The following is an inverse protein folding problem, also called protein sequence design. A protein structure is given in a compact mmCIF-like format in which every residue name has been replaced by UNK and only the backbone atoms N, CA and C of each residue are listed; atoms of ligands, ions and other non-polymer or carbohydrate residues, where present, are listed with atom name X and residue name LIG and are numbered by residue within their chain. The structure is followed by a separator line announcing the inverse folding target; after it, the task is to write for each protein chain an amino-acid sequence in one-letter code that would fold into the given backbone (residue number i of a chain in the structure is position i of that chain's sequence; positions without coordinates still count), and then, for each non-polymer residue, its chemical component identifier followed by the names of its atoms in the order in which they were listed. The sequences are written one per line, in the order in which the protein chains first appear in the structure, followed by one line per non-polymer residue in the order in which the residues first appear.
data_IF_367942842680
#
_entry.id   IF_367942842680
#
_cell.length_a   1.000
_cell.length_b   1.000
_cell.length_c   1.000
_cell.angle_alpha   90.00
_cell.angle_beta   90.00
_cell.angle_gamma   90.00
#
_symmetry.space_group_name_H-M   'P 1'
#
loop_
_entity.id
_entity.type
_entity.pdbx_description
1 polymer ?
#
# COMPACT_ATOMS: atom_id res chain seq x y z
N UNK A 1 19.80 19.37 13.27
CA UNK A 1 20.02 17.77 13.96
C UNK A 1 18.98 17.36 14.95
N UNK A 2 18.58 17.99 15.85
CA UNK A 2 17.65 17.62 17.14
C UNK A 2 16.10 17.78 16.65
N UNK A 3 15.64 18.48 15.41
CA UNK A 3 14.25 18.12 14.95
C UNK A 3 14.08 17.04 14.15
N UNK A 4 15.37 16.15 13.51
CA UNK A 4 15.49 14.54 12.68
C UNK A 4 15.52 13.51 14.39
N UNK A 5 15.95 13.97 14.90
CA UNK A 5 15.93 12.66 15.98
C UNK A 5 14.60 12.84 17.00
N UNK A 6 13.68 13.89 17.10
CA UNK A 6 12.51 13.81 17.73
C UNK A 6 11.58 13.31 16.70
N UNK A 7 11.70 13.56 15.38
CA UNK A 7 11.06 13.31 14.28
C UNK A 7 10.80 11.28 14.40
N UNK A 8 12.18 11.12 14.08
CA UNK A 8 11.95 9.67 14.47
C UNK A 8 11.57 8.86 15.56
N UNK A 9 12.25 9.66 17.29
CA UNK A 9 11.49 8.96 18.10
C UNK A 9 10.10 9.17 18.10
N UNK A 10 9.64 9.67 17.53
CA UNK A 10 7.95 9.88 17.45
C UNK A 10 7.72 8.96 16.64
N UNK A 11 8.19 8.64 15.51
CA UNK A 11 7.93 7.50 14.45
C UNK A 11 7.74 6.27 15.12
N UNK A 12 9.37 6.06 16.01
CA UNK A 12 9.44 4.45 16.49
C UNK A 12 8.32 4.01 18.00
N UNK A 13 8.20 5.71 18.39
CA UNK A 13 7.13 5.39 19.69
C UNK A 13 5.34 5.45 18.86
N UNK A 14 5.37 5.69 17.96
CA UNK A 14 4.04 5.43 17.29
C UNK A 14 3.84 3.96 16.11
N UNK A 15 4.92 3.78 16.18
CA UNK A 15 5.04 2.17 16.22
C UNK A 15 4.43 0.99 16.72
N UNK A 16 5.55 2.04 18.38
CA UNK A 16 5.40 0.81 19.12
C UNK A 16 3.86 1.03 20.05
N UNK A 17 2.71 1.87 19.71
CA UNK A 17 1.89 1.86 20.43
C UNK A 17 0.71 1.23 19.53
N UNK A 18 1.45 1.37 18.25
CA UNK A 18 0.15 1.19 17.30
C UNK A 18 0.33 -0.52 17.45
N UNK A 19 1.25 -1.24 17.94
CA UNK A 19 1.39 -2.81 18.03
C UNK A 19 0.78 -2.78 19.93
N UNK A 20 0.77 -2.12 20.65
CA UNK A 20 0.35 -2.46 21.88
C UNK A 20 -1.19 -2.85 22.08
N UNK A 21 -2.28 -2.76 21.19
CA UNK A 21 -3.58 -3.31 21.23
C UNK A 21 -3.38 -4.97 20.27
N UNK A 22 -1.99 -5.21 20.39
CA UNK A 22 -2.12 -6.85 19.88
C UNK A 22 -1.12 -7.53 21.03
N UNK A 23 -0.85 -6.74 21.53
CA UNK A 23 -0.12 -7.30 23.27
C UNK A 23 -1.05 -7.26 24.20
N UNK A 24 -2.28 -6.60 24.17
CA UNK A 24 -3.82 -6.98 24.77
C UNK A 24 -4.56 -6.82 23.99
N UNK A 25 -5.24 -8.21 23.93
CA UNK A 25 -6.35 -8.27 23.10
C UNK A 25 -7.59 -8.14 24.17
N UNK A 26 -8.14 -6.63 23.74
CA UNK A 26 -9.18 -6.24 24.32
C UNK A 26 -10.22 -6.24 23.01
N UNK A 27 -11.19 -7.35 22.99
CA UNK A 27 -12.28 -7.24 21.70
C UNK A 27 -12.94 -5.94 21.92
N UNK A 28 -13.20 -5.17 22.78
CA UNK A 28 -13.90 -4.20 22.35
C UNK A 28 -12.97 -2.55 21.83
N UNK A 29 -11.42 -2.85 22.33
CA UNK A 29 -10.81 -1.41 21.87
C UNK A 29 -10.28 -1.63 20.30
N UNK A 30 -10.72 -3.12 20.23
CA UNK A 30 -10.28 -3.79 18.55
C UNK A 30 -11.35 -3.40 17.81
N UNK A 31 -12.45 -3.43 18.20
CA UNK A 31 -13.45 -2.71 17.53
C UNK A 31 -13.53 -1.49 17.12
N UNK A 32 -13.58 -0.57 18.23
CA UNK A 32 -13.57 0.33 18.44
C UNK A 32 -12.96 1.25 17.71
N UNK A 33 -11.21 0.58 17.66
CA UNK A 33 -10.62 0.87 16.86
C UNK A 33 -10.60 1.16 15.19
N UNK A 34 -11.31 -0.45 14.51
CA UNK A 34 -11.92 -0.94 13.47
C UNK A 34 -12.97 0.35 12.49
N UNK A 35 -14.02 0.44 13.70
CA UNK A 35 -14.72 1.06 13.34
C UNK A 35 -14.81 2.70 12.77
N UNK A 36 -13.11 3.04 13.96
CA UNK A 36 -12.58 4.41 13.66
C UNK A 36 -11.69 4.50 12.45
N UNK A 37 -10.96 3.53 12.29
CA UNK A 37 -10.27 2.85 10.67
C UNK A 37 -11.34 3.22 9.44
N UNK A 38 -12.42 2.14 9.79
CA UNK A 38 -13.11 1.93 8.32
C UNK A 38 -13.83 3.66 8.29
N UNK A 39 -14.36 4.06 9.22
CA UNK A 39 -14.72 5.51 9.21
C UNK A 39 -13.87 6.35 8.15
N UNK A 40 -12.68 6.91 8.83
CA UNK A 40 -11.80 7.47 8.48
C UNK A 40 -11.23 7.24 7.16
N UNK A 41 -11.28 5.70 6.69
CA UNK A 41 -11.05 5.53 5.18
C UNK A 41 -11.85 5.74 4.64
N UNK A 42 -13.24 5.72 4.94
CA UNK A 42 -14.09 6.23 4.12
C UNK A 42 -14.32 7.43 3.63
N UNK A 43 -14.14 8.50 4.69
CA UNK A 43 -13.93 9.69 4.42
C UNK A 43 -12.74 9.92 3.53
N UNK A 44 -11.10 9.25 3.59
CA UNK A 44 -9.97 9.67 3.30
C UNK A 44 -10.29 9.17 1.62
N UNK A 45 -11.06 8.09 1.59
CA UNK A 45 -11.25 8.02 0.10
C UNK A 45 -11.85 9.38 -0.48
N UNK A 46 -12.79 9.14 0.08
CA UNK A 46 -13.91 10.29 -0.99
C UNK A 46 -12.81 11.54 -0.94
N UNK A 47 -12.12 12.51 -0.14
CA UNK A 47 -11.30 13.54 0.00
C UNK A 47 -10.27 13.36 -1.27
N UNK A 48 -10.06 11.94 -1.59
CA UNK A 48 -8.94 11.30 -2.10
C UNK A 48 -9.35 12.03 -3.62
N UNK A 49 -10.53 11.04 -4.06
CA UNK A 49 -11.36 11.18 -5.29
C UNK A 49 -11.74 12.42 -5.46
N UNK A 50 -12.28 13.44 -4.40
CA UNK A 50 -12.59 14.82 -4.94
C UNK A 50 -10.86 15.50 -5.28
N UNK A 51 -9.66 15.33 -4.57
CA UNK A 51 -8.55 15.54 -5.04
C UNK A 51 -8.28 15.55 -5.96
N UNK A 52 -7.94 14.09 -6.26
CA UNK A 52 -7.77 13.71 -8.24
C UNK A 52 -8.54 14.36 -8.97
N UNK A 53 -10.18 14.06 -8.88
CA UNK A 53 -10.54 14.71 -9.72
C UNK A 53 -10.42 16.57 -9.85
N UNK A 54 -10.41 17.10 -8.90
CA UNK A 54 -9.63 18.66 -9.26
C UNK A 54 -8.78 19.02 -9.73
N UNK A 55 -7.34 18.09 -9.42
CA UNK A 55 -6.14 18.35 -9.99
C UNK A 55 -6.23 17.88 -11.35
N UNK A 56 -7.01 17.19 -12.17
CA UNK A 56 -7.56 16.90 -13.24
C UNK A 56 -8.15 17.71 -14.33
N UNK A 57 -9.06 18.19 -13.48
CA UNK A 57 -9.80 19.02 -14.19
C UNK A 57 -9.68 20.94 -14.26
N UNK A 58 -8.62 20.85 -13.20
CA UNK A 58 -8.06 22.02 -13.34
C UNK A 58 -7.02 22.08 -14.44
N UNK A 59 -6.34 21.21 -15.00
CA UNK A 59 -5.34 20.94 -16.09
C UNK A 59 -6.42 20.83 -17.23
N UNK A 60 -7.59 20.25 -17.39
CA UNK A 60 -8.20 20.71 -18.33
C UNK A 60 -8.73 21.83 -18.88
N UNK A 61 -8.94 22.93 -17.68
CA UNK A 61 -9.49 23.93 -17.84
C UNK A 61 -8.28 24.85 -18.23
N UNK A 62 -6.89 24.48 -17.59
CA UNK A 62 -6.16 25.24 -17.99
C UNK A 62 -5.33 24.83 -19.38
N UNK A 63 -5.66 24.04 -19.80
CA UNK A 63 -5.07 23.20 -21.16
C UNK A 63 -3.66 22.98 -21.14
N UNK A 64 -3.37 22.63 -19.89
CA UNK A 64 -1.75 22.07 -19.54
C UNK A 64 -1.45 20.90 -20.50
N UNK A 65 -0.12 21.15 -20.71
CA UNK A 65 0.55 19.76 -21.76
C UNK A 65 -0.24 18.44 -21.31
N UNK A 66 -0.75 17.60 -21.89
CA UNK A 66 -1.20 16.07 -22.17
C UNK A 66 -2.83 16.29 -21.32
N UNK A 67 -3.29 17.92 -21.42
CA UNK A 67 -4.59 17.61 -21.07
C UNK A 67 -5.98 16.70 -21.61
N UNK A 68 -5.85 15.82 -22.73
CA UNK A 68 -6.71 14.95 -23.17
C UNK A 68 -6.82 14.07 -22.65
N UNK A 69 -5.21 13.64 -22.37
CA UNK A 69 -5.09 12.43 -21.22
C UNK A 69 -6.01 12.64 -20.25
N UNK A 70 -5.60 13.80 -19.30
CA UNK A 70 -6.76 14.10 -17.95
C UNK A 70 -7.99 14.14 -18.19
N UNK A 71 -8.59 14.54 -19.41
CA UNK A 71 -9.90 14.30 -19.80
C UNK A 71 -10.41 13.09 -19.87
N UNK A 72 -9.89 11.95 -20.29
CA UNK A 72 -9.81 10.58 -20.63
C UNK A 72 -9.67 9.79 -19.32
N UNK A 73 -8.76 10.52 -18.22
CA UNK A 73 -8.58 9.41 -17.10
C UNK A 73 -9.85 10.49 -15.92
N UNK A 74 -10.33 11.75 -15.70
CA UNK A 74 -11.73 11.94 -15.47
C UNK A 74 -13.00 11.00 -15.97
N UNK A 75 -13.44 10.64 -17.13
CA UNK A 75 -14.14 10.43 -17.85
C UNK A 75 -14.31 8.60 -17.41
N UNK A 76 -13.34 7.95 -17.66
CA UNK A 76 -12.95 6.55 -17.20
C UNK A 76 -13.15 6.27 -15.39
N UNK A 77 -12.58 7.27 -14.60
CA UNK A 77 -12.87 7.11 -13.30
C UNK A 77 -14.56 7.56 -12.76
N UNK A 78 -15.17 8.95 -13.70
CA UNK A 78 -16.79 8.75 -13.65
C UNK A 78 -17.49 7.55 -14.17
N UNK A 79 -17.07 6.80 -14.91
CA UNK A 79 -17.44 5.60 -15.90
C UNK A 79 -17.59 4.29 -14.40
N UNK A 80 -15.96 3.82 -14.24
CA UNK A 80 -16.05 3.15 -12.89
C UNK A 80 -16.88 3.65 -11.41
N UNK A 81 -16.62 4.74 -11.13
CA UNK A 81 -17.99 5.16 -9.87
C UNK A 81 -19.14 4.84 -10.61
N UNK A 82 -20.03 5.72 -11.43
CA UNK A 82 -21.17 5.16 -11.96
C UNK A 82 -21.77 3.64 -12.20
N UNK A 83 -20.74 2.90 -12.50
CA UNK A 83 -20.98 1.42 -12.78
C UNK A 83 -21.04 0.52 -11.15
N UNK A 84 -20.22 0.88 -10.68
CA UNK A 84 -19.85 0.73 -9.29
C UNK A 84 -21.22 0.81 -8.41
N UNK A 85 -21.60 2.39 -8.35
CA UNK A 85 -22.78 2.56 -7.78
C UNK A 85 -23.91 1.90 -8.52
N UNK A 86 -24.46 1.57 -9.44
CA UNK A 86 -25.44 0.95 -10.02
C UNK A 86 -25.35 -0.64 -9.61
N UNK A 87 -24.29 -1.00 -9.76
CA UNK A 87 -24.03 -2.70 -9.05
C UNK A 87 -24.58 -2.49 -7.56
N UNK A 88 -24.07 -1.06 -6.72
CA UNK A 88 -24.21 -1.41 -5.46
C UNK A 88 -26.08 -1.05 -5.06
N UNK A 89 -26.75 0.07 -6.09
CA UNK A 89 -28.07 -0.13 -6.01
C UNK A 89 -28.83 -0.64 -6.64
N UNK A 90 -28.83 -1.61 -7.11
CA UNK A 90 -29.47 -2.25 -7.97
C UNK A 90 -29.39 -3.70 -7.77
N UNK A 91 -28.06 -4.45 -7.62
CA UNK A 91 -27.67 -5.55 -7.42
C UNK A 91 -27.38 -6.31 -5.67
N UNK A 92 -27.34 -4.90 -4.82
CA UNK A 92 -26.47 -4.83 -3.73
C UNK A 92 -25.17 -5.25 -3.63
N UNK A 93 -24.74 -5.62 -4.78
CA UNK A 93 -23.35 -6.23 -5.23
C UNK A 93 -21.74 -5.61 -4.90
N UNK A 94 -22.21 -4.05 -5.35
CA UNK A 94 -21.13 -2.84 -5.82
C UNK A 94 -20.25 -3.43 -5.90
N UNK A 95 -18.80 -3.43 -5.46
CA UNK A 95 -17.33 -3.71 -5.81
C UNK A 95 -17.17 -5.01 -5.99
N UNK A 96 -18.48 -6.12 -5.51
CA UNK A 96 -18.02 -7.28 -5.97
C UNK A 96 -19.11 -7.71 -6.98
N UNK A 97 -19.72 -6.57 -7.64
CA UNK A 97 -20.50 -6.82 -8.85
C UNK A 97 -19.97 -7.49 -9.88
N UNK A 98 -20.55 -8.48 -11.17
CA UNK A 98 -20.00 -8.51 -12.39
C UNK A 98 -18.50 -7.68 -13.31
N UNK A 99 -19.47 -5.98 -13.32
CA UNK A 99 -18.72 -5.55 -13.83
C UNK A 99 -17.27 -5.04 -13.46
N UNK A 100 -17.20 -4.84 -11.89
CA UNK A 100 -16.74 -4.29 -11.46
C UNK A 100 -15.28 -5.41 -11.48
N UNK A 101 -15.62 -6.87 -10.79
CA UNK A 101 -14.86 -7.94 -11.08
C UNK A 101 -14.17 -8.20 -12.58
N UNK A 102 -15.17 -7.73 -13.88
CA UNK A 102 -14.16 -7.43 -14.69
C UNK A 102 -13.06 -6.75 -15.19
N UNK A 103 -13.74 -5.40 -14.70
CA UNK A 103 -12.40 -4.63 -14.40
C UNK A 103 -10.80 -4.93 -13.91
N UNK A 104 -11.31 -5.45 -13.00
CA UNK A 104 -10.17 -5.95 -11.88
C UNK A 104 -9.45 -7.05 -12.56
N UNK A 105 -10.36 -8.03 -13.23
CA UNK A 105 -9.44 -9.17 -13.91
C UNK A 105 -8.95 -8.65 -14.80
N UNK A 106 -9.39 -7.83 -15.92
CA UNK A 106 -8.58 -7.71 -17.11
C UNK A 106 -7.79 -6.36 -17.01
N UNK A 107 -7.72 -5.56 -16.14
CA UNK A 107 -7.34 -4.06 -16.29
C UNK A 107 -6.66 -3.66 -14.77
N UNK A 108 -7.22 -4.41 -13.91
CA UNK A 108 -6.13 -3.75 -12.69
C UNK A 108 -5.09 -4.85 -11.94
N UNK A 109 -5.44 -6.58 -12.40
CA UNK A 109 -4.80 -7.79 -12.18
C UNK A 109 -3.79 -7.84 -13.20
N UNK A 110 -3.70 -7.17 -14.52
CA UNK A 110 -2.68 -7.67 -15.22
C UNK A 110 -1.49 -6.27 -15.11
N UNK A 111 -1.76 -4.85 -14.52
CA UNK A 111 -0.98 -4.03 -14.04
C UNK A 111 -0.71 -4.51 -12.59
N UNK A 112 -1.24 -5.19 -11.70
CA UNK A 112 -0.44 -5.81 -10.34
C UNK A 112 0.40 -6.36 -10.97
N UNK A 113 0.03 -7.48 -11.69
CA UNK A 113 1.33 -8.83 -12.02
C UNK A 113 1.72 -8.17 -12.99
N UNK A 114 2.42 -7.27 -13.71
CA UNK A 114 3.43 -6.55 -14.55
C UNK A 114 4.01 -5.67 -13.70
N UNK A 115 3.75 -5.12 -12.50
CA UNK A 115 4.69 -4.37 -11.37
C UNK A 115 5.09 -4.73 -10.95
N UNK A 116 4.39 -6.27 -10.17
CA UNK A 116 5.21 -7.22 -9.62
C UNK A 116 5.83 -8.43 -9.64
N UNK A 117 5.83 -8.44 -11.30
CA UNK A 117 7.22 -9.23 -11.99
C UNK A 117 8.66 -8.09 -11.52
N UNK A 118 8.69 -6.84 -11.82
CA UNK A 118 9.91 -6.31 -11.82
C UNK A 118 9.74 -6.36 -9.97
N UNK A 119 9.40 -6.74 -9.21
CA UNK A 119 9.95 -6.94 -7.68
C UNK A 119 11.05 -7.37 -7.74
N UNK A 120 10.77 -9.20 -8.06
CA UNK A 120 11.83 -10.12 -7.65
C UNK A 120 13.46 -9.24 -8.84
N UNK A 121 12.43 -9.42 -9.82
CA UNK A 121 14.42 -8.52 -10.66
C UNK A 121 14.72 -7.70 -9.43
N UNK A 122 14.23 -6.80 -9.39
CA UNK A 122 14.60 -5.60 -8.37
C UNK A 122 15.70 -6.48 -6.86
N UNK A 123 14.65 -7.21 -6.33
CA UNK A 123 15.29 -7.94 -5.40
C UNK A 123 16.40 -8.57 -5.27
N UNK A 124 16.67 -9.30 -6.71
CA UNK A 124 18.00 -10.00 -7.54
C UNK A 124 19.21 -9.24 -7.21
N UNK A 125 18.84 -7.82 -7.91
CA UNK A 125 19.48 -6.93 -8.19
C UNK A 125 20.20 -6.56 -6.84
N UNK A 126 19.06 -6.16 -6.32
CA UNK A 126 19.91 -5.59 -4.87
C UNK A 126 20.65 -6.59 -4.13
N UNK A 127 19.76 -7.78 -4.19
CA UNK A 127 20.70 -9.01 -3.32
C UNK A 127 22.58 -8.90 -3.83
N UNK A 128 22.32 -9.52 -5.84
CA UNK A 128 23.86 -9.06 -6.21
C UNK A 128 24.62 -7.95 -5.48
N UNK A 129 23.85 -6.63 -5.38
CA UNK A 129 24.67 -5.07 -5.08
C UNK A 129 25.05 -5.58 -3.97
N UNK A 130 23.77 -6.00 -3.16
CA UNK A 130 24.67 -6.39 -1.19
C UNK A 130 25.93 -7.56 -1.27
N UNK A 131 25.66 -8.79 -1.54
CA UNK A 131 26.49 -9.43 -1.60
C UNK A 131 28.28 -9.55 -2.45
N UNK A 132 28.17 -8.25 -3.12
CA UNK A 132 29.42 -7.64 -3.53
C UNK A 132 30.18 -6.42 -2.19
N UNK A 133 29.14 -6.31 -1.68
CA UNK A 133 29.56 -5.28 -0.53
C UNK A 133 30.67 -6.41 0.96
N UNK A 134 30.78 -5.73 1.93
CA UNK A 134 31.76 -6.99 2.43
C UNK A 134 30.48 -7.53 3.61
N UNK A 135 30.59 -8.75 3.47
CA UNK A 135 30.18 -9.82 4.32
C UNK A 135 29.88 -9.22 5.67
N UNK A 136 28.20 -9.39 6.40
CA UNK A 136 27.53 -8.74 7.53
C UNK A 136 26.45 -9.70 7.36
N UNK A 137 26.02 -9.19 8.85
CA UNK A 137 24.52 -10.25 9.41
C UNK A 137 23.74 -9.80 8.87
N UNK A 138 23.63 -8.61 9.03
CA UNK A 138 22.46 -7.88 7.50
C UNK A 138 22.96 -7.81 6.76
N UNK A 139 23.85 -8.46 5.22
CA UNK A 139 23.44 -9.26 4.26
C UNK A 139 23.31 -10.65 4.35
N UNK A 140 23.21 -11.23 5.24
CA UNK A 140 23.00 -12.56 5.64
C UNK A 140 21.38 -12.56 5.76
N UNK A 141 20.96 -11.95 6.25
CA UNK A 141 19.41 -11.55 6.72
C UNK A 141 18.61 -11.15 5.61
N UNK A 142 19.62 -10.16 5.04
CA UNK A 142 18.86 -9.83 3.61
C UNK A 142 18.75 -11.27 2.96
N UNK A 143 19.54 -11.61 2.56
CA UNK A 143 19.64 -12.76 1.55
C UNK A 143 18.39 -13.88 1.62
N UNK A 144 18.88 -14.24 3.38
CA UNK A 144 17.32 -15.11 3.92
C UNK A 144 16.18 -14.08 2.86
N UNK A 145 15.81 -13.18 3.73
CA UNK A 145 14.70 -12.70 3.67
C UNK A 145 14.30 -12.51 1.58
N UNK A 146 15.11 -12.32 0.61
CA UNK A 146 15.19 -12.25 -0.57
C UNK A 146 14.71 -13.78 -1.19
N UNK A 147 15.88 -14.66 -0.56
CA UNK A 147 15.07 -16.19 -0.70
C UNK A 147 14.14 -16.87 -0.64
N UNK A 148 13.36 -16.46 0.89
CA UNK A 148 12.11 -16.57 1.26
C UNK A 148 10.77 -15.91 0.42
N UNK A 149 11.11 -15.07 0.11
CA UNK A 149 9.94 -14.40 -1.01
C UNK A 149 9.93 -14.60 -2.21
N UNK A 150 11.40 -15.19 -3.03
CA UNK A 150 11.72 -16.11 -3.95
C UNK A 150 10.49 -17.09 -4.37
N UNK A 151 11.34 -17.93 -3.04
CA UNK A 151 10.95 -19.62 -3.26
C UNK A 151 9.63 -19.62 -3.10
N UNK A 152 8.89 -18.96 -2.15
CA UNK A 152 7.49 -18.61 -1.37
C UNK A 152 6.65 -18.28 -3.02
N UNK A 153 7.06 -17.12 -3.32
CA UNK A 153 5.99 -16.36 -4.53
C UNK A 153 6.22 -17.37 -5.54
N UNK A 154 7.05 -18.16 -6.07
CA UNK A 154 7.30 -18.89 -7.41
C UNK A 154 6.27 -19.47 -7.51
N UNK A 155 4.79 -18.99 -8.36
CA UNK A 155 4.13 -19.85 -8.72
C UNK A 155 3.96 -21.16 -9.95
N UNK A 156 4.66 -22.01 -9.31
CA UNK A 156 5.26 -23.15 -10.47
C UNK A 156 5.86 -24.31 -9.27
N UNK A 157 6.48 -24.12 -8.29
CA UNK A 157 7.36 -25.44 -7.66
C UNK A 157 6.77 -25.98 -7.01
N UNK A 158 6.35 -27.37 -6.52
CA UNK A 158 5.76 -28.68 -5.96
C UNK A 158 6.64 -28.83 -4.70
N UNK A 159 7.44 -27.62 -4.55
CA UNK A 159 7.96 -27.67 -2.66
C UNK A 159 7.17 -26.73 -1.54
N UNK A 160 6.33 -26.02 -1.75
CA UNK A 160 4.77 -26.05 -1.14
C UNK A 160 4.49 -26.89 -0.40
N UNK A 161 4.13 -28.41 -1.08
CA UNK A 161 3.86 -29.74 -0.71
C UNK A 161 4.70 -30.35 0.82
N UNK A 162 5.55 -30.33 0.56
CA UNK A 162 6.93 -30.26 1.72
C UNK A 162 7.16 -29.52 3.23
N UNK A 163 7.06 -28.03 2.60
CA UNK A 163 7.20 -27.00 3.42
C UNK A 163 5.91 -26.47 3.81
N UNK A 164 4.60 -26.85 3.39
CA UNK A 164 3.22 -26.38 4.02
C UNK A 164 3.24 -26.73 5.85
N UNK A 165 3.18 -26.93 6.26
CA UNK A 165 3.42 -26.76 7.83
C UNK A 165 4.53 -26.26 8.19
N UNK A 166 5.46 -25.93 8.11
CA UNK A 166 6.37 -24.86 8.47
C UNK A 166 6.29 -23.30 7.69
N UNK A 167 5.61 -23.53 6.32
CA UNK A 167 5.13 -21.70 5.87
C UNK A 167 4.03 -21.68 6.95
N UNK A 168 2.99 -22.54 7.04
CA UNK A 168 1.61 -21.92 7.87
C UNK A 168 2.25 -21.54 9.37
N UNK A 169 3.25 -22.35 9.90
CA UNK A 169 3.76 -22.19 11.30
C UNK A 169 4.80 -20.93 11.13
N UNK A 170 5.83 -20.95 10.27
CA UNK A 170 6.58 -19.44 10.42
C UNK A 170 6.43 -18.39 9.26
N UNK A 171 6.18 -18.66 8.28
CA UNK A 171 6.32 -18.08 7.30
C UNK A 171 5.05 -16.67 6.94
N UNK A 172 3.49 -17.39 7.33
CA UNK A 172 2.85 -16.89 6.95
C UNK A 172 2.32 -15.91 8.22
N UNK A 173 2.92 -15.64 9.68
CA UNK A 173 3.14 -15.06 10.71
C UNK A 173 3.99 -13.85 10.07
N UNK A 174 5.33 -14.16 9.69
CA UNK A 174 6.65 -13.53 9.39
C UNK A 174 5.73 -12.28 7.76
N UNK A 175 5.33 -13.36 7.01
CA UNK A 175 4.77 -12.14 5.76
C UNK A 175 3.53 -11.19 6.73
N UNK A 176 2.92 -11.57 6.97
CA UNK A 176 1.57 -10.82 7.77
C UNK A 176 2.03 -10.12 8.62
N UNK A 177 2.81 -10.26 9.80
CA UNK A 177 3.60 -8.99 10.47
C UNK A 177 4.46 -8.41 9.36
N UNK A 178 5.15 -8.34 8.59
CA UNK A 178 5.96 -7.65 7.23
C UNK A 178 4.69 -6.80 6.73
N UNK A 179 3.93 -7.45 6.11
CA UNK A 179 3.39 -6.58 5.10
C UNK A 179 2.61 -5.52 6.40
N UNK A 180 2.26 -5.85 7.68
CA UNK A 180 1.48 -4.67 9.03
C UNK A 180 2.77 -4.14 9.00
N UNK A 181 3.72 -4.67 9.21
CA UNK A 181 4.66 -3.61 9.64
C UNK A 181 5.02 -2.25 8.33
N UNK A 182 4.92 -2.87 6.77
CA UNK A 182 5.34 -2.15 5.86
C UNK A 182 3.98 -0.94 6.32
N UNK A 183 2.51 -1.87 6.49
CA UNK A 183 1.47 -0.46 6.29
C UNK A 183 1.82 0.16 7.38
N UNK A 184 1.94 -0.23 8.38
CA UNK A 184 2.56 0.95 10.05
C UNK A 184 3.48 1.75 9.14
N UNK A 185 4.17 1.74 7.95
CA UNK A 185 5.23 2.29 8.41
C UNK A 185 5.02 3.30 6.86
N UNK A 186 4.38 2.88 5.93
CA UNK A 186 3.56 3.83 5.04
C UNK A 186 2.63 5.27 5.62
N UNK A 187 1.85 4.50 6.70
CA UNK A 187 0.76 5.21 7.46
C UNK A 187 1.46 6.00 8.19
N UNK A 188 2.47 6.22 8.47
CA UNK A 188 3.23 6.89 9.57
C UNK A 188 4.25 7.58 8.25
N UNK A 189 4.86 7.59 7.41
CA UNK A 189 5.14 8.38 6.56
C UNK A 189 4.47 9.68 5.89
N UNK A 190 3.00 9.04 6.04
CA UNK A 190 1.92 9.70 5.25
C UNK A 190 1.39 10.96 6.48
N UNK A 191 1.66 10.33 7.47
CA UNK A 191 1.36 11.38 8.75
C UNK A 191 2.18 12.47 8.62
N UNK A 192 3.69 11.97 8.97
CA UNK A 192 4.72 12.94 9.03
C UNK A 192 4.55 13.84 7.79
N UNK A 193 4.70 13.69 6.32
CA UNK A 193 4.52 14.15 5.33
C UNK A 193 2.81 15.10 5.51
N UNK A 194 1.80 14.92 6.08
CA UNK A 194 0.46 15.78 6.42
C UNK A 194 0.96 16.99 7.27
N UNK A 195 1.71 16.52 8.24
CA UNK A 195 2.25 17.43 9.58
C UNK A 195 3.24 18.53 9.01
N UNK A 196 4.47 17.90 7.93
CA UNK A 196 5.23 18.60 7.45
C UNK A 196 4.62 19.90 6.86
N UNK A 197 3.39 19.18 5.96
CA UNK A 197 2.79 20.30 5.06
C UNK A 197 1.77 21.44 6.06
N UNK A 198 1.37 20.88 6.72
CA UNK A 198 0.70 21.60 8.00
C UNK A 198 1.33 22.63 8.58
N UNK A 199 2.56 22.41 8.78
CA UNK A 199 3.59 23.27 9.98
C UNK A 199 4.41 24.19 9.24
N UNK A 200 3.68 24.33 7.40
CA UNK A 200 4.67 25.17 6.39
C UNK A 200 5.80 24.63 6.24
N UNK A 201 6.76 23.76 6.41
CA UNK A 201 8.01 22.94 6.67
C UNK A 201 8.17 22.65 4.89
N UNK A 202 7.40 21.82 4.17
CA UNK A 202 7.24 21.79 2.91
C UNK A 202 6.11 22.00 2.24
N UNK A 203 6.24 23.06 1.28
CA UNK A 203 5.44 24.03 0.41
C UNK A 203 5.37 23.05 -1.20
N UNK A 204 3.89 22.19 -0.99
CA UNK A 204 3.80 21.56 -2.55
C UNK A 204 3.96 21.84 -3.43
N UNK A 205 3.73 23.29 -3.61
CA UNK A 205 3.39 24.12 -5.13
C UNK A 205 4.93 25.16 -4.78
N UNK A 206 6.07 25.25 -5.37
CA UNK A 206 6.89 26.17 -5.67
C UNK A 206 6.12 27.17 -6.56
N UNK A 207 5.82 28.15 -5.48
CA UNK A 207 6.58 29.32 -5.50
C UNK A 207 6.55 29.87 -4.16
#
# INVERSE_FOLDING_TARGET
MIRRVVFTGVLSLAILLALVPYLWPQPALRQALTELGSTLLAYATLVAFLAFLDAHLRRIRLQEEGWPYSLVTVLSALAVLILAAGEGWIRGSGLAGPWMMWIYQYGVLPLEASLGALLPFFMILALWRRLRARPSVEALLFTAGVLSVLILRSGGTPLPLLWGPLSHAVVDPLITGGVRGILLGVALGVVVMMLRIALGLDRPMGR
#
